data_IF_593438046092
#
_entry.id   IF_593438046092
#
_cell.length_a   1.000
_cell.length_b   1.000
_cell.length_c   1.000
_cell.angle_alpha   90.00
_cell.angle_beta   90.00
_cell.angle_gamma   90.00
#
_symmetry.space_group_name_H-M   'P 1'
#
loop_
_entity.id
_entity.type
_entity.pdbx_description
1 polymer ?
#
# COMPACT_ATOMS: atom_id res chain seq x y z
N UNK A 1 -8.52 -3.54 13.09
CA UNK A 1 -8.15 -4.79 13.83
C UNK A 1 -9.05 -5.71 13.87
N UNK A 2 -9.03 -6.95 14.06
CA UNK A 2 -10.00 -8.27 14.39
C UNK A 2 -10.54 -8.75 13.00
N UNK A 3 -10.34 -8.23 11.64
CA UNK A 3 -10.91 -9.18 10.70
C UNK A 3 -10.28 -10.36 10.25
N UNK A 4 -10.21 -11.28 9.81
CA UNK A 4 -9.70 -12.18 9.22
C UNK A 4 -9.70 -11.89 8.38
N UNK A 5 -8.18 -12.17 7.27
CA UNK A 5 -7.69 -11.56 6.23
C UNK A 5 -6.71 -12.28 5.55
N UNK A 6 -6.61 -12.67 3.97
CA UNK A 6 -5.32 -13.76 3.74
C UNK A 6 -4.56 -12.74 3.90
N UNK A 7 -2.52 -12.79 3.90
CA UNK A 7 -1.76 -12.28 3.74
C UNK A 7 -2.06 -11.57 2.43
N UNK A 8 -1.50 -10.31 2.12
CA UNK A 8 -1.98 -9.70 0.66
C UNK A 8 -1.90 -10.19 -0.27
N UNK A 9 -2.41 -10.49 -1.32
CA UNK A 9 -2.13 -10.61 -2.61
C UNK A 9 -1.34 -8.94 -3.02
N UNK A 10 -0.29 -9.00 -4.04
CA UNK A 10 -0.34 -8.07 -5.05
C UNK A 10 -1.16 -6.95 -5.56
N UNK A 11 -2.11 -7.38 -5.25
CA UNK A 11 -3.44 -6.67 -5.66
C UNK A 11 -4.20 -5.56 -4.00
N UNK A 12 -3.71 -5.88 -3.19
CA UNK A 12 -3.80 -5.12 -1.98
C UNK A 12 -2.98 -4.56 -1.59
N UNK A 13 -3.12 -3.26 -1.05
CA UNK A 13 -2.22 -2.20 -0.36
C UNK A 13 -2.43 -2.19 0.90
N UNK A 14 -1.61 -3.03 1.63
CA UNK A 14 -2.09 -3.08 3.18
C UNK A 14 -0.47 -2.25 3.86
N UNK A 15 -0.98 -1.10 4.37
CA UNK A 15 0.24 -0.34 5.30
C UNK A 15 -0.39 -1.18 7.15
N UNK A 16 0.78 -1.76 7.21
CA UNK A 16 1.27 -1.99 8.43
C UNK A 16 1.17 -0.44 9.17
N UNK A 17 0.21 -0.29 10.27
CA UNK A 17 0.63 0.86 11.24
C UNK A 17 1.41 0.32 12.54
N UNK A 18 1.05 -0.52 12.86
CA UNK A 18 1.66 -1.38 14.06
C UNK A 18 1.67 -2.83 13.97
N UNK A 19 2.70 -3.62 14.68
CA UNK A 19 2.80 -5.25 14.98
C UNK A 19 1.69 -6.09 15.65
N UNK A 20 0.91 -5.50 15.83
CA UNK A 20 -0.19 -6.08 16.97
C UNK A 20 -1.12 -7.22 15.96
N UNK A 21 -0.50 -7.20 14.94
CA UNK A 21 -1.15 -8.21 14.29
C UNK A 21 -0.54 -9.63 14.23
N UNK A 22 -1.60 -10.75 14.35
CA UNK A 22 -1.17 -12.05 14.99
C UNK A 22 -1.57 -12.58 13.65
N UNK A 23 -0.74 -13.28 12.97
CA UNK A 23 -0.49 -13.89 11.89
C UNK A 23 -0.48 -15.81 11.93
N UNK A 24 -1.46 -16.25 11.35
CA UNK A 24 -2.00 -17.40 11.41
C UNK A 24 -1.86 -17.79 10.20
N UNK A 25 -0.98 -18.79 9.74
CA UNK A 25 -1.02 -19.29 8.55
C UNK A 25 0.50 -20.46 8.44
N UNK A 26 0.04 -21.20 7.34
CA UNK A 26 1.51 -22.23 7.34
C UNK A 26 2.50 -22.01 6.14
N UNK A 27 4.03 -22.25 6.93
CA UNK A 27 4.99 -21.47 6.20
C UNK A 27 5.00 -22.86 4.20
N UNK A 28 4.56 -22.49 3.76
CA UNK A 28 4.78 -23.60 2.78
C UNK A 28 6.16 -24.24 2.35
N UNK A 29 6.92 -23.28 2.82
CA UNK A 29 8.49 -23.38 2.68
C UNK A 29 9.33 -23.55 2.88
N UNK A 30 8.84 -23.86 4.61
CA UNK A 30 9.59 -25.09 5.52
C UNK A 30 9.19 -26.12 6.43
N UNK A 31 7.84 -25.68 5.72
CA UNK A 31 6.72 -26.69 6.78
C UNK A 31 6.20 -26.90 7.59
N UNK A 32 6.91 -25.13 8.41
CA UNK A 32 6.17 -25.10 10.04
C UNK A 32 4.81 -24.41 10.03
N UNK A 33 4.55 -25.38 10.95
CA UNK A 33 2.59 -24.62 11.01
C UNK A 33 2.68 -23.79 12.49
N UNK A 34 2.54 -22.60 12.39
CA UNK A 34 2.05 -22.03 13.46
C UNK A 34 0.80 -22.40 14.41
N UNK A 35 1.25 -22.91 15.91
CA UNK A 35 0.40 -23.31 16.61
C UNK A 35 -0.60 -22.28 17.64
N UNK A 36 -0.93 -22.79 18.47
CA UNK A 36 -1.75 -21.73 19.42
C UNK A 36 -0.94 -20.78 20.35
N UNK A 37 0.33 -21.44 20.75
CA UNK A 37 0.86 -20.47 21.25
C UNK A 37 1.59 -19.41 20.54
N UNK A 38 1.86 -19.86 19.39
CA UNK A 38 2.30 -18.40 18.32
C UNK A 38 0.81 -17.65 17.93
N UNK A 39 0.02 -18.02 18.32
CA UNK A 39 -1.44 -17.16 17.72
C UNK A 39 -1.70 -16.17 19.21
N UNK A 40 -1.47 -16.61 20.37
CA UNK A 40 -1.68 -16.05 21.49
C UNK A 40 -0.46 -15.37 21.80
N UNK A 41 0.91 -15.23 21.48
CA UNK A 41 2.27 -14.49 22.00
C UNK A 41 1.94 -13.15 22.44
N UNK A 42 1.07 -12.53 21.46
CA UNK A 42 0.83 -11.24 22.17
C UNK A 42 0.09 -10.94 22.77
N UNK A 43 -0.97 -12.00 23.46
CA UNK A 43 -2.12 -11.76 24.20
C UNK A 43 -1.16 -11.94 25.97
N UNK A 44 -2.08 -10.49 26.56
CA UNK A 44 -1.53 -10.35 27.77
C UNK A 44 -1.41 -12.17 28.50
N UNK A 45 -0.12 -12.24 29.51
CA UNK A 45 -0.23 -13.79 29.94
C UNK A 45 -1.49 -14.60 30.62
N UNK A 46 -2.13 -13.50 31.60
CA UNK A 46 -3.27 -14.11 31.95
C UNK A 46 -4.33 -14.46 31.10
N UNK A 47 -4.51 -14.34 29.86
CA UNK A 47 -5.43 -14.23 29.14
C UNK A 47 -4.93 -15.20 27.62
N UNK A 48 -3.71 -15.75 27.58
CA UNK A 48 -3.45 -16.67 26.54
C UNK A 48 -4.18 -17.88 27.01
N UNK A 49 -4.71 -18.57 27.59
CA UNK A 49 -5.75 -19.63 27.43
C UNK A 49 -6.94 -19.63 27.93
N UNK A 50 -7.79 -18.25 27.45
CA UNK A 50 -8.95 -17.64 27.66
C UNK A 50 -9.18 -17.60 26.17
N UNK A 51 -10.06 -18.77 25.80
CA UNK A 51 -10.50 -19.14 24.46
C UNK A 51 -11.74 -17.91 24.55
N UNK A 52 -12.86 -17.24 25.25
CA UNK A 52 -13.95 -15.87 25.12
C UNK A 52 -12.68 -14.67 24.81
N UNK A 53 -11.80 -14.81 25.43
CA UNK A 53 -11.06 -13.54 25.74
C UNK A 53 -10.54 -13.61 23.62
N UNK A 54 -9.74 -14.80 23.60
CA UNK A 54 -9.02 -14.71 22.10
C UNK A 54 -10.39 -14.61 20.70
N UNK A 55 -11.51 -15.45 21.46
CA UNK A 55 -12.16 -15.12 20.49
C UNK A 55 -12.97 -13.67 20.35
N UNK A 56 -12.94 -12.98 21.47
CA UNK A 56 -13.20 -11.24 21.56
C UNK A 56 -12.50 -10.37 20.65
N UNK A 57 -11.21 -10.79 20.44
CA UNK A 57 -10.26 -9.81 19.18
C UNK A 57 -10.77 -9.92 18.39
N UNK A 58 -11.52 -10.49 17.38
CA UNK A 58 -12.24 -10.59 16.39
C UNK A 58 -13.35 -9.85 16.08
N UNK A 59 -13.34 -8.83 15.24
CA UNK A 59 -14.65 -7.83 14.96
C UNK A 59 -16.05 -8.98 14.20
N UNK A 60 -16.32 -10.14 14.67
CA UNK A 60 -17.30 -10.40 14.54
C UNK A 60 -18.64 -10.31 13.17
N UNK A 61 -18.89 -8.62 13.67
CA UNK A 61 -19.67 -7.51 12.86
C UNK A 61 -19.18 -7.59 11.35
N UNK A 62 -18.36 -7.57 11.62
CA UNK A 62 -17.31 -7.47 9.87
C UNK A 62 -16.82 -8.96 9.29
N UNK A 63 -16.57 -9.80 10.18
CA UNK A 63 -15.91 -10.79 9.34
C UNK A 63 -17.64 -11.65 9.32
N UNK A 64 -18.18 -11.44 9.36
CA UNK A 64 -19.41 -12.20 8.97
C UNK A 64 -20.68 -11.63 7.86
N UNK A 65 -20.20 -9.90 7.82
CA UNK A 65 -20.87 -9.51 6.95
C UNK A 65 -21.16 -10.16 5.50
N UNK A 66 -22.06 -10.29 4.99
CA UNK A 66 -22.21 -11.12 3.69
C UNK A 66 -21.59 -9.86 2.16
N UNK A 67 -22.25 -8.72 2.76
CA UNK A 67 -21.93 -7.40 2.13
C UNK A 67 -20.76 -6.60 2.65
N UNK A 68 -19.69 -7.45 2.64
CA UNK A 68 -17.91 -6.81 3.59
C UNK A 68 -17.61 -5.87 2.44
N UNK A 69 -17.57 -6.39 1.09
CA UNK A 69 -16.92 -4.98 0.01
C UNK A 69 -18.01 -4.61 -0.05
N UNK A 70 -19.15 -4.12 -0.16
CA UNK A 70 -19.90 -3.02 -0.13
C UNK A 70 -19.75 -2.27 0.71
N UNK A 71 -19.53 -2.35 2.13
CA UNK A 71 -19.38 -1.56 3.39
C UNK A 71 -17.91 -0.88 3.84
N UNK A 72 -17.28 -1.64 3.61
CA UNK A 72 -15.48 -1.45 4.03
C UNK A 72 -14.67 -1.03 2.95
N UNK A 73 -15.15 -1.07 1.60
CA UNK A 73 -14.07 -1.22 0.36
C UNK A 73 -14.36 0.20 0.17
N UNK A 74 -13.52 0.83 0.05
CA UNK A 74 -13.19 2.54 -0.21
C UNK A 74 -13.24 2.58 -1.94
N UNK A 75 -14.26 3.28 -2.98
CA UNK A 75 -14.04 3.70 -4.46
C UNK A 75 -12.45 3.98 -4.06
N UNK A 76 -11.68 3.91 -5.27
CA UNK A 76 -10.80 5.37 -5.44
C UNK A 76 -11.31 6.51 -6.09
N UNK A 77 -11.03 7.41 -6.00
CA UNK A 77 -11.34 8.72 -6.13
C UNK A 77 -10.05 9.46 -7.47
N UNK A 78 -10.48 9.71 -8.38
CA UNK A 78 -9.82 10.47 -9.08
C UNK A 78 -9.01 11.90 -8.80
N UNK A 79 -7.90 11.97 -9.24
CA UNK A 79 -7.04 13.48 -9.11
C UNK A 79 -7.45 14.25 -10.45
N UNK A 80 -7.89 15.08 -10.32
CA UNK A 80 -8.35 16.03 -10.70
C UNK A 80 -7.32 16.49 -12.34
N UNK A 81 -5.94 15.96 -11.65
CA UNK A 81 -4.47 16.80 -12.26
C UNK A 81 -4.24 15.53 -13.43
N UNK A 82 -5.03 14.22 -13.58
CA UNK A 82 -4.96 13.45 -14.42
C UNK A 82 -5.53 14.08 -15.98
N UNK A 83 -4.49 13.25 -16.70
CA UNK A 83 -4.78 14.30 -18.50
C UNK A 83 -4.83 12.39 -19.34
N UNK A 84 -4.55 12.73 -20.57
CA UNK A 84 -4.55 11.43 -21.28
C UNK A 84 -3.24 10.67 -21.55
N UNK A 85 -1.96 11.37 -20.63
CA UNK A 85 -0.86 10.72 -20.53
C UNK A 85 -0.43 10.20 -19.08
N UNK A 86 -1.66 10.85 -18.48
CA UNK A 86 -1.56 9.97 -17.19
C UNK A 86 -2.58 9.59 -16.30
N UNK A 87 -3.17 9.30 -15.36
CA UNK A 87 -3.87 8.97 -14.25
C UNK A 87 -3.39 8.91 -12.78
N UNK A 88 -4.29 9.66 -11.98
CA UNK A 88 -4.22 9.35 -10.64
C UNK A 88 -5.30 9.23 -9.37
N UNK A 89 -5.19 8.61 -8.82
CA UNK A 89 -5.95 8.40 -7.92
C UNK A 89 -5.56 8.26 -6.39
N UNK A 90 -6.41 8.69 -5.79
CA UNK A 90 -6.54 8.45 -4.00
C UNK A 90 -6.89 6.76 -3.45
N UNK A 91 -6.48 6.24 -3.15
CA UNK A 91 -6.62 4.35 -3.20
C UNK A 91 -6.48 4.04 -1.41
N UNK A 92 -6.05 5.24 -0.79
CA UNK A 92 -5.92 5.42 0.68
C UNK A 92 -6.18 6.77 1.20
N UNK A 93 -7.63 7.47 2.02
CA UNK A 93 -7.90 8.39 2.11
C UNK A 93 -9.30 8.53 3.41
N UNK A 94 -9.46 9.65 3.69
CA UNK A 94 -10.11 9.64 4.34
C UNK A 94 -10.01 8.97 6.17
N UNK A 95 -8.65 8.79 6.40
CA UNK A 95 -8.30 8.48 7.61
C UNK A 95 -7.04 9.09 8.19
N UNK A 96 -7.14 9.31 9.94
CA UNK A 96 -5.86 9.76 10.29
C UNK A 96 -4.79 9.70 10.59
N UNK A 97 -4.26 8.35 9.60
CA UNK A 97 -2.72 7.90 9.84
C UNK A 97 -2.18 7.73 8.69
N UNK A 98 -2.72 7.68 7.74
CA UNK A 98 -2.19 7.71 6.18
C UNK A 98 -2.96 7.78 4.91
N UNK A 99 -1.75 8.44 3.76
CA UNK A 99 -2.95 8.79 2.55
C UNK A 99 -2.04 7.82 1.36
N UNK A 100 -2.98 7.56 0.49
CA UNK A 100 -2.19 6.79 -0.91
C UNK A 100 -2.38 7.19 -2.04
N UNK A 101 -1.76 7.19 -2.84
CA UNK A 101 -2.18 7.51 -4.33
C UNK A 101 -1.51 6.44 -5.01
N UNK A 102 -2.24 6.08 -6.51
CA UNK A 102 -2.09 5.23 -7.60
C UNK A 102 -1.89 6.11 -8.54
N UNK A 103 -0.52 6.40 -9.30
CA UNK A 103 -0.34 6.71 -10.39
C UNK A 103 -0.17 5.84 -11.54
N UNK A 104 -0.69 6.04 -12.49
CA UNK A 104 -0.43 5.32 -13.95
C UNK A 104 0.27 6.27 -15.28
N UNK A 105 1.19 5.87 -15.76
CA UNK A 105 1.63 6.73 -16.33
C UNK A 105 1.74 6.04 -17.85
N UNK A 106 1.16 6.59 -18.92
CA UNK A 106 0.59 5.94 -20.13
C UNK A 106 2.11 5.48 -20.62
N UNK A 107 2.16 4.41 -21.61
CA UNK A 107 3.10 4.30 -22.73
C UNK A 107 3.55 4.92 -23.28
N UNK A 108 5.34 5.29 -23.22
CA UNK A 108 6.17 5.81 -24.06
C UNK A 108 5.76 7.66 -23.68
N UNK A 109 5.00 7.71 -22.10
CA UNK A 109 5.07 9.22 -22.37
C UNK A 109 6.08 9.73 -20.92
N UNK A 110 6.07 11.39 -20.88
CA UNK A 110 6.95 11.90 -20.34
C UNK A 110 6.05 13.04 -19.80
N UNK A 111 5.74 12.89 -18.01
CA UNK A 111 5.03 14.00 -17.22
C UNK A 111 5.83 14.59 -15.86
N UNK A 112 5.51 15.68 -15.70
CA UNK A 112 5.65 16.32 -14.58
C UNK A 112 4.34 15.78 -13.69
N UNK A 113 4.81 15.50 -12.32
CA UNK A 113 3.72 14.94 -11.43
C UNK A 113 3.98 16.11 -10.22
N UNK A 114 3.14 16.75 -9.71
CA UNK A 114 3.42 17.50 -8.34
C UNK A 114 2.71 17.05 -7.44
N UNK A 115 2.97 17.41 -5.93
CA UNK A 115 2.06 16.69 -5.14
C UNK A 115 2.60 18.02 -3.62
N UNK A 116 1.10 17.86 -2.86
CA UNK A 116 1.32 19.10 -1.47
C UNK A 116 2.29 18.08 -0.49
N UNK A 117 2.29 17.01 -0.74
CA UNK A 117 3.27 16.80 0.75
C UNK A 117 4.81 15.99 -0.03
N UNK A 118 5.52 15.76 0.89
CA UNK A 118 6.43 14.48 0.91
C UNK A 118 5.97 12.89 0.94
N UNK A 119 6.75 12.33 0.19
CA UNK A 119 5.98 10.90 -0.17
C UNK A 119 7.41 9.44 -0.54
N UNK A 120 6.76 8.72 0.24
CA UNK A 120 7.78 7.51 -0.09
C UNK A 120 7.01 6.83 -1.76
N UNK A 121 7.34 5.77 -2.89
CA UNK A 121 6.58 5.34 -3.37
C UNK A 121 7.58 4.37 -4.13
N UNK A 122 6.57 3.05 -4.45
CA UNK A 122 6.97 2.02 -5.11
C UNK A 122 6.61 1.97 -6.39
N UNK A 123 6.99 1.47 -7.32
CA UNK A 123 6.83 0.83 -8.90
C UNK A 123 6.54 -0.40 -8.81
N UNK A 124 5.28 -0.74 -8.47
CA UNK A 124 4.56 -2.13 -9.07
C UNK A 124 4.49 -2.24 -10.71
N UNK A 125 4.65 -1.72 -10.78
CA UNK A 125 4.69 -2.29 -12.68
C UNK A 125 5.58 -1.02 -13.64
N UNK A 126 5.93 -1.97 -14.70
CA UNK A 126 6.65 -1.11 -15.84
C UNK A 126 8.12 -0.67 -15.62
N UNK A 127 8.86 -0.27 -16.36
CA UNK A 127 10.30 0.40 -16.33
C UNK A 127 10.49 2.00 -16.75
N UNK A 128 11.33 2.72 -16.78
CA UNK A 128 11.23 3.88 -16.61
C UNK A 128 12.34 4.85 -16.43
N UNK A 129 11.86 6.11 -15.96
CA UNK A 129 12.31 6.91 -15.05
C UNK A 129 11.61 7.76 -14.07
N UNK A 130 12.07 7.57 -12.89
CA UNK A 130 12.02 8.77 -11.88
C UNK A 130 12.85 9.94 -11.26
N UNK A 131 12.52 11.07 -11.89
CA UNK A 131 13.21 11.96 -11.67
C UNK A 131 14.52 11.66 -12.77
N UNK A 132 15.87 11.67 -12.15
CA UNK A 132 17.50 11.48 -12.41
C UNK A 132 17.57 9.93 -12.44
N UNK A 133 16.67 9.16 -11.78
CA UNK A 133 17.27 7.80 -11.44
C UNK A 133 16.34 6.67 -12.99
N UNK A 134 17.20 5.75 -13.08
CA UNK A 134 16.06 4.75 -13.69
C UNK A 134 15.12 3.89 -12.82
N UNK A 135 13.94 3.78 -13.42
CA UNK A 135 12.86 2.88 -12.63
C UNK A 135 12.29 1.76 -13.01
N UNK A 136 12.00 0.47 -12.26
CA UNK A 136 11.88 -0.82 -13.14
C UNK A 136 10.84 -1.31 -11.60
N UNK A 137 9.93 -2.37 -12.14
CA UNK A 137 9.02 -2.81 -11.15
C UNK A 137 9.62 -4.16 -11.04
N UNK A 138 9.41 -4.98 -9.44
CA UNK A 138 10.12 -6.09 -9.01
C UNK A 138 11.58 -6.29 -9.69
N UNK A 139 11.96 -5.35 -8.77
CA UNK A 139 14.16 -5.69 -9.29
C UNK A 139 14.12 -6.59 -8.32
N UNK A 140 14.96 -7.74 -8.58
CA UNK A 140 15.25 -8.90 -7.95
C UNK A 140 17.24 -8.34 -7.29
N UNK A 141 16.85 -8.07 -6.62
CA UNK A 141 18.00 -7.61 -5.58
C UNK A 141 18.92 -8.74 -5.30
N UNK A 142 20.46 -8.44 -5.33
CA UNK A 142 21.19 -8.95 -4.48
C UNK A 142 21.77 -7.87 -2.90
N UNK A 143 22.01 -8.81 -2.23
CA UNK A 143 22.09 -8.03 -0.81
C UNK A 143 22.63 -7.42 -1.33
N UNK A 144 22.53 -5.81 -0.25
CA UNK A 144 23.99 -4.80 -0.99
C UNK A 144 23.71 -3.71 -2.11
N UNK A 145 22.80 -3.94 -3.15
CA UNK A 145 22.56 -3.80 -4.16
C UNK A 145 21.29 -2.49 -3.37
N UNK A 146 21.35 -0.87 -4.46
CA UNK A 146 20.19 -0.14 -4.14
C UNK A 146 19.23 -1.13 -4.85
N UNK A 147 17.43 -0.24 -4.56
CA UNK A 147 16.37 -0.61 -5.36
C UNK A 147 16.72 0.05 -6.25
N UNK A 148 15.36 -0.39 -7.38
CA UNK A 148 15.50 0.36 -8.57
C UNK A 148 13.99 1.05 -8.44
N UNK A 149 13.07 0.19 -7.76
CA UNK A 149 11.96 0.14 -7.39
C UNK A 149 10.80 1.31 -5.98
N UNK A 150 11.95 1.64 -5.35
CA UNK A 150 11.79 2.52 -4.14
C UNK A 150 12.28 3.73 -4.17
N UNK A 151 11.43 4.86 -3.88
CA UNK A 151 11.97 6.22 -3.74
C UNK A 151 11.53 7.05 -2.63
N UNK A 152 12.44 7.48 -2.21
CA UNK A 152 11.66 8.78 -1.35
C UNK A 152 11.98 10.32 -2.17
N UNK A 153 11.14 11.31 -2.01
CA UNK A 153 10.93 12.43 -2.72
C UNK A 153 10.13 13.38 -1.13
N UNK A 154 11.42 14.56 -1.28
CA UNK A 154 10.92 15.77 0.06
C UNK A 154 9.74 15.82 -0.93
N UNK A 155 9.28 16.94 0.62
CA UNK A 155 8.00 18.00 0.33
C UNK A 155 8.69 18.90 -0.49
N UNK A 156 9.41 19.85 -1.04
CA UNK A 156 10.29 20.70 -1.93
C UNK A 156 10.46 19.63 -3.43
N UNK A 157 10.62 19.11 -3.85
CA UNK A 157 10.88 18.04 -5.17
C UNK A 157 9.24 17.47 -5.21
N UNK A 158 8.50 17.19 -4.42
CA UNK A 158 7.42 17.25 -4.62
C UNK A 158 6.46 18.21 -4.83
N UNK A 159 6.44 19.79 -4.29
CA UNK A 159 5.90 20.73 -4.69
C UNK A 159 6.11 20.94 -6.02
N UNK A 160 7.72 21.00 -6.21
CA UNK A 160 8.78 21.22 -7.70
C UNK A 160 7.66 20.62 -8.72
N UNK A 161 7.59 19.52 -8.40
CA UNK A 161 7.26 17.99 -9.36
C UNK A 161 8.45 17.30 -9.89
N UNK A 162 7.82 15.75 -9.86
CA UNK A 162 9.16 15.16 -10.15
C UNK A 162 8.45 14.35 -11.95
N UNK A 163 9.83 14.60 -12.48
CA UNK A 163 9.53 14.16 -14.03
C UNK A 163 9.26 12.38 -14.22
N UNK A 164 8.09 11.88 -14.76
CA UNK A 164 8.72 10.25 -14.77
C UNK A 164 8.28 10.65 -16.26
N UNK A 165 8.83 9.17 -16.38
CA UNK A 165 9.12 8.83 -17.81
C UNK A 165 9.00 7.29 -17.90
N UNK A 166 7.57 7.14 -18.30
CA UNK A 166 7.34 5.20 -18.73
C UNK A 166 7.92 5.41 -20.80
N UNK A 167 9.18 4.07 -20.12
CA UNK A 167 9.97 3.98 -21.51
C UNK A 167 9.46 2.93 -21.98
N UNK A 168 8.70 2.05 -21.96
CA UNK A 168 7.75 1.25 -22.56
C UNK A 168 6.84 1.29 -23.41
N UNK A 169 6.83 0.77 -24.58
CA UNK A 169 5.70 1.28 -25.75
C UNK A 169 4.47 0.78 -25.36
N UNK A 170 4.21 -0.22 -24.53
CA UNK A 170 3.35 -1.29 -24.77
C UNK A 170 2.40 -1.26 -23.37
N UNK A 171 3.20 -1.21 -22.43
CA UNK A 171 2.87 -1.39 -20.73
C UNK A 171 2.68 0.29 -20.22
N UNK A 172 1.65 0.30 -19.19
CA UNK A 172 1.99 1.46 -18.17
C UNK A 172 2.86 1.13 -17.17
N UNK A 173 3.61 2.52 -16.88
CA UNK A 173 3.97 2.24 -15.59
C UNK A 173 3.30 3.29 -14.04
N UNK A 174 3.28 1.74 -13.50
CA UNK A 174 1.96 1.94 -12.17
C UNK A 174 2.74 2.08 -11.02
N UNK A 175 2.66 3.44 -9.99
CA UNK A 175 3.45 3.76 -8.98
C UNK A 175 2.23 3.65 -7.94
N UNK A 176 2.74 3.21 -6.81
CA UNK A 176 2.09 3.60 -5.62
C UNK A 176 2.80 4.77 -4.75
N UNK A 177 2.14 5.72 -4.12
CA UNK A 177 2.48 6.91 -3.76
C UNK A 177 2.11 6.91 -2.52
N UNK A 178 2.79 6.60 -0.99
CA UNK A 178 2.30 6.94 0.09
C UNK A 178 2.98 8.45 0.70
N UNK A 179 1.73 9.02 1.67
CA UNK A 179 1.68 10.06 2.16
C UNK A 179 1.35 9.74 3.72
N UNK A 180 1.96 10.69 4.75
CA UNK A 180 0.95 10.86 5.95
C UNK A 180 -0.34 10.76 5.75
N UNK A 181 -0.88 11.46 7.03
CA UNK A 181 -2.35 11.53 7.33
C UNK A 181 -2.51 13.08 6.86
N UNK A 182 -1.99 13.97 6.69
CA UNK A 182 -2.19 15.53 6.35
C UNK A 182 -1.89 15.98 4.94
N UNK A 183 -1.85 15.50 3.82
CA UNK A 183 -1.60 15.65 2.48
C UNK A 183 -2.50 16.65 2.31
N UNK A 184 -2.79 17.91 2.08
CA UNK A 184 -3.53 18.96 1.85
C UNK A 184 -4.61 18.84 1.39
N UNK A 185 -4.85 17.84 -0.22
CA UNK A 185 -5.52 17.64 -1.12
C UNK A 185 -6.01 16.14 -0.73
N UNK A 186 -6.28 15.27 0.34
CA UNK A 186 -6.53 14.23 0.63
C UNK A 186 -8.45 14.53 0.43
N UNK A 187 -8.76 13.84 0.30
CA UNK A 187 -10.59 13.61 0.53
C UNK A 187 -10.53 13.02 1.83
N UNK A 188 -11.47 13.71 2.61
CA UNK A 188 -11.54 13.79 4.11
C UNK A 188 -13.07 12.86 3.82
N UNK A 189 -14.11 13.01 3.28
CA UNK A 189 -15.35 12.51 3.09
C UNK A 189 -15.29 10.92 2.53
N UNK A 190 -15.93 10.32 2.37
CA UNK A 190 -16.32 9.13 1.70
C UNK A 190 -17.15 9.23 0.95
#
# INVERSE_FOLDING_TARGET
PGVIHAPGSYLTYEPQWNSDVNSVYENIASGEVYDYDFLVENCPEDKKRNLEYVMSLLDWEKNVDPHYRKHYFRPPVACPNSDGRYAEKWVAYANDYIAAKELTVQPGQKVVVSDGAAYGCIIIQGHGRFGAYDAEASVMLRFGQPSNDEFFVSEAAAKQGVVIENRSRFQPMVILKHFGPNHPDMPRTL
#
